data_IF_944704686268
#
_entry.id   IF_944704686268
#
_cell.length_a   1.000
_cell.length_b   1.000
_cell.length_c   1.000
_cell.angle_alpha   90.00
_cell.angle_beta   90.00
_cell.angle_gamma   90.00
#
_symmetry.space_group_name_H-M   'P 1'
#
loop_
_entity.id
_entity.type
_entity.pdbx_description
1 polymer ?
#
# COMPACT_ATOMS: atom_id res chain seq x y z
N UNK A 1 17.89 3.91 2.90
CA UNK A 1 17.17 2.48 1.80
C UNK A 1 17.80 2.80 0.10
N UNK A 2 19.27 2.75 0.42
CA UNK A 2 19.90 2.52 -1.51
C UNK A 2 19.01 1.51 -2.23
N UNK A 3 19.09 0.33 -1.45
CA UNK A 3 18.52 -0.60 -2.78
C UNK A 3 17.11 -0.40 -2.80
N UNK A 4 16.21 0.12 -2.34
CA UNK A 4 15.10 0.02 -2.14
C UNK A 4 14.29 0.40 -3.48
N UNK A 5 13.60 -0.29 -4.69
CA UNK A 5 13.21 -0.02 -5.72
C UNK A 5 11.55 0.46 -5.19
N UNK A 6 11.66 1.61 -5.94
CA UNK A 6 9.85 2.55 -5.74
C UNK A 6 9.66 2.07 -6.96
N UNK A 7 7.67 1.66 -7.05
CA UNK A 7 6.96 1.94 -8.02
C UNK A 7 5.84 2.55 -7.57
N UNK A 8 5.13 3.35 -8.50
CA UNK A 8 3.74 4.04 -8.41
C UNK A 8 3.25 4.11 -9.43
N UNK A 9 2.03 3.56 -9.22
CA UNK A 9 0.71 3.37 -9.62
C UNK A 9 0.02 4.52 -10.04
N UNK A 10 -0.69 5.31 -10.74
CA UNK A 10 -1.41 6.13 -10.72
C UNK A 10 -2.24 6.17 -12.31
N UNK A 11 -3.48 6.31 -12.46
CA UNK A 11 -4.61 6.46 -13.23
C UNK A 11 -4.49 7.53 -14.31
N UNK A 12 -4.56 8.79 -13.95
CA UNK A 12 -4.14 10.09 -14.56
C UNK A 12 -2.79 10.48 -14.90
N UNK A 13 -2.57 10.54 -16.76
CA UNK A 13 -1.86 10.84 -17.38
C UNK A 13 -0.45 12.03 -16.74
N UNK A 14 -1.30 13.25 -16.88
CA UNK A 14 -0.69 14.39 -16.25
C UNK A 14 -0.24 14.04 -14.84
N UNK A 15 -0.66 13.36 -13.96
CA UNK A 15 -0.34 13.19 -12.54
C UNK A 15 1.23 11.98 -12.18
N UNK A 16 0.76 11.16 -13.18
CA UNK A 16 1.88 10.45 -13.74
C UNK A 16 3.35 10.85 -14.27
N UNK A 17 2.82 11.47 -14.99
CA UNK A 17 4.06 12.53 -15.56
C UNK A 17 4.88 13.57 -14.43
N UNK A 18 3.66 14.33 -13.86
CA UNK A 18 4.70 15.02 -12.53
C UNK A 18 5.10 14.10 -11.54
N UNK A 19 4.85 12.94 -11.01
CA UNK A 19 5.28 12.14 -10.37
C UNK A 19 6.49 11.16 -10.72
N UNK A 20 6.66 11.11 -12.26
CA UNK A 20 8.10 10.91 -12.72
C UNK A 20 9.16 11.65 -12.29
N UNK A 21 8.88 13.26 -12.74
CA UNK A 21 9.43 14.13 -13.15
C UNK A 21 10.29 14.54 -11.51
N UNK A 22 9.41 14.38 -10.66
CA UNK A 22 9.68 14.70 -8.95
C UNK A 22 10.28 13.61 -8.23
N UNK A 23 9.81 12.60 -9.39
CA UNK A 23 10.36 11.27 -8.12
C UNK A 23 11.12 10.53 -9.17
N UNK A 24 12.64 10.51 -9.61
CA UNK A 24 13.43 10.04 -10.87
C UNK A 24 14.51 8.85 -10.30
N UNK A 25 13.80 8.26 -9.34
CA UNK A 25 14.24 7.68 -7.96
C UNK A 25 13.35 6.37 -8.36
N UNK A 26 12.65 6.23 -8.45
CA UNK A 26 10.60 6.03 -8.45
C UNK A 26 10.21 5.36 -10.21
N UNK A 27 10.17 4.23 -10.49
CA UNK A 27 9.62 3.80 -11.55
C UNK A 27 7.45 4.36 -11.41
N UNK A 28 7.33 4.86 -12.45
CA UNK A 28 5.72 5.55 -11.82
C UNK A 28 5.33 5.52 -13.20
N UNK A 29 4.52 4.60 -13.79
CA UNK A 29 3.82 4.07 -14.74
C UNK A 29 2.16 4.66 -14.39
N UNK A 30 1.11 4.98 -15.51
CA UNK A 30 -0.58 4.77 -16.09
C UNK A 30 -0.87 3.32 -15.35
N UNK A 31 -1.55 2.87 -14.89
CA UNK A 31 -2.25 2.12 -14.47
C UNK A 31 -3.05 1.48 -13.63
N UNK A 32 -4.33 0.54 -13.24
CA UNK A 32 -5.01 0.21 -12.40
C UNK A 32 -4.64 -0.40 -11.16
N UNK A 33 -4.00 0.03 -9.97
CA UNK A 33 -4.05 -0.38 -8.88
C UNK A 33 -4.64 -2.15 -8.54
N UNK A 34 -5.69 -2.30 -8.86
CA UNK A 34 -6.37 -3.43 -8.15
C UNK A 34 -6.40 -3.98 -9.59
N UNK A 35 -6.12 -4.03 -10.81
CA UNK A 35 -5.71 -4.83 -11.89
C UNK A 35 -4.12 -5.05 -12.05
N UNK A 36 -3.30 -4.61 -10.95
CA UNK A 36 -1.77 -4.35 -11.06
C UNK A 36 -1.85 -5.96 -10.19
N UNK A 37 -0.69 -6.56 -10.89
CA UNK A 37 -0.27 -7.78 -9.83
C UNK A 37 0.64 -7.29 -8.51
N UNK A 38 0.52 -7.37 -7.30
CA UNK A 38 0.86 -7.24 -6.51
C UNK A 38 2.55 -7.97 -5.81
N UNK A 39 1.95 -9.59 -6.04
CA UNK A 39 2.65 -10.44 -5.37
C UNK A 39 4.65 -10.20 -5.34
N UNK A 40 4.50 -9.38 -6.51
CA UNK A 40 6.16 -9.24 -6.83
C UNK A 40 6.65 -8.04 -5.56
N UNK A 41 6.05 -7.60 -4.98
CA UNK A 41 6.18 -6.41 -3.75
C UNK A 41 6.51 -6.80 -2.60
N UNK A 42 7.32 -6.65 -1.82
CA UNK A 42 7.62 -7.10 -0.21
C UNK A 42 6.89 -6.09 0.63
N UNK A 43 6.21 -5.23 0.33
CA UNK A 43 5.75 -3.89 0.94
C UNK A 43 4.25 -2.86 -0.39
N UNK A 44 3.35 -3.00 0.16
CA UNK A 44 2.25 -2.15 -0.88
C UNK A 44 1.80 -0.76 0.02
N UNK A 45 2.18 0.12 -0.25
CA UNK A 45 1.29 1.43 0.86
C UNK A 45 0.33 1.84 -0.14
N UNK A 46 -0.76 1.95 0.37
CA UNK A 46 -1.96 2.66 0.50
C UNK A 46 -2.11 4.44 0.77
N UNK A 47 -2.56 5.08 -0.19
CA UNK A 47 -3.25 6.56 0.81
C UNK A 47 -4.90 6.66 -0.53
N UNK A 48 -5.75 5.80 -0.05
CA UNK A 48 -7.21 5.49 -0.41
C UNK A 48 -8.35 5.96 1.00
N UNK A 49 -9.58 5.15 0.60
CA UNK A 49 -10.82 5.59 1.46
C UNK A 49 -10.88 4.47 1.93
N UNK A 50 -12.43 4.52 3.52
CA UNK A 50 -12.30 3.70 3.87
C UNK A 50 -13.35 2.68 3.05
N UNK A 51 -13.87 2.93 2.46
CA UNK A 51 -15.16 1.71 1.70
C UNK A 51 -13.97 0.74 0.76
N UNK A 52 -12.82 1.32 0.20
CA UNK A 52 -11.42 0.57 -0.33
C UNK A 52 -10.73 -0.49 -0.03
N UNK A 53 -10.83 -0.44 1.37
CA UNK A 53 -9.97 -1.30 2.43
C UNK A 53 -10.04 -2.49 2.44
N UNK A 54 -11.87 -2.62 2.40
CA UNK A 54 -11.87 -4.16 2.02
C UNK A 54 -11.48 -5.01 1.10
N UNK A 55 -11.48 -4.03 0.04
CA UNK A 55 -11.16 -4.59 -1.02
C UNK A 55 -9.19 -4.41 -1.11
N UNK A 56 -8.59 -4.05 -0.80
CA UNK A 56 -7.41 -3.51 -0.62
C UNK A 56 -6.66 -5.01 0.68
N UNK A 57 -7.33 -5.59 0.97
CA UNK A 57 -7.07 -6.63 2.52
C UNK A 57 -7.51 -7.75 1.56
N UNK A 58 -8.75 -8.09 0.87
CA UNK A 58 -9.02 -9.41 -0.11
C UNK A 58 -7.70 -9.64 -1.45
N UNK A 59 -7.09 -8.54 -1.59
CA UNK A 59 -5.91 -8.69 -2.59
C UNK A 59 -5.03 -8.75 -2.15
N UNK A 60 -4.35 -7.86 -0.66
CA UNK A 60 -3.28 -8.33 -0.09
C UNK A 60 -2.99 -9.47 0.24
N UNK A 61 -4.32 -10.35 1.00
CA UNK A 61 -4.24 -11.47 1.35
C UNK A 61 -4.31 -12.34 0.06
N UNK A 62 -4.54 -12.57 -1.02
CA UNK A 62 -4.23 -13.06 -2.41
C UNK A 62 -3.12 -12.85 -3.16
N UNK A 63 -2.32 -12.02 -3.19
CA UNK A 63 -1.59 -11.59 -4.15
C UNK A 63 0.16 -11.52 -2.73
N UNK A 64 -0.02 -10.79 -2.18
CA UNK A 64 1.62 -10.56 -1.30
C UNK A 64 1.92 -11.80 -0.75
N UNK A 65 3.26 -11.88 -0.75
CA UNK A 65 3.92 -13.26 -0.06
C UNK A 65 3.83 -12.67 0.82
N UNK A 66 4.08 -14.14 1.88
CA UNK A 66 4.45 -14.31 3.19
C UNK A 66 5.08 -13.62 4.13
N UNK A 67 4.85 -12.79 4.62
CA UNK A 67 6.03 -11.81 5.70
C UNK A 67 5.98 -10.19 4.74
N UNK A 68 5.51 -10.48 3.65
CA UNK A 68 5.57 -8.89 2.84
C UNK A 68 4.41 -8.13 3.92
N UNK A 69 3.89 -6.79 3.25
CA UNK A 69 3.63 -5.63 4.31
C UNK A 69 2.54 -5.05 3.61
N UNK A 70 1.16 -4.81 4.01
CA UNK A 70 0.59 -3.70 3.52
C UNK A 70 0.09 -2.30 4.51
N UNK A 71 0.78 -1.03 3.81
CA UNK A 71 0.57 -0.39 4.56
C UNK A 71 -0.47 1.00 4.10
N UNK A 72 -1.11 1.16 5.31
CA UNK A 72 -2.39 2.11 5.11
C UNK A 72 -2.22 3.25 5.47
N UNK A 73 -2.43 4.57 4.90
CA UNK A 73 -2.17 5.90 5.30
C UNK A 73 -3.71 6.64 5.87
N UNK A 74 -4.06 6.84 7.26
CA UNK A 74 -5.31 6.91 7.81
C UNK A 74 -6.00 6.02 7.83
N UNK A 75 -6.15 5.40 7.12
CA UNK A 75 -7.51 4.31 7.22
C UNK A 75 -6.71 2.71 7.51
N UNK A 76 -7.65 2.27 8.64
CA UNK A 76 -7.43 0.70 9.16
C UNK A 76 -8.01 -0.10 7.83
N UNK A 77 -7.34 -1.35 7.90
CA UNK A 77 -8.23 -2.68 7.35
C UNK A 77 -9.12 -3.09 8.25
N UNK A 78 -10.35 -3.13 7.35
CA UNK A 78 -11.64 -3.75 8.73
C UNK A 78 -10.92 -4.86 9.42
N UNK A 79 -11.86 -5.38 10.11
CA UNK A 79 -11.51 -7.04 11.04
C UNK A 79 -10.14 -7.72 11.19
N UNK A 80 -8.86 -6.49 11.05
CA UNK A 80 -7.73 -7.41 10.97
C UNK A 80 -6.79 -6.10 12.42
N UNK A 81 -6.22 -6.68 12.68
CA UNK A 81 -5.19 -6.35 14.02
C UNK A 81 -3.84 -5.55 12.88
N UNK A 82 -3.61 -4.45 13.48
CA UNK A 82 -2.19 -4.17 12.67
C UNK A 82 -1.06 -4.65 13.80
N UNK A 83 -0.29 -5.03 13.08
CA UNK A 83 1.25 -5.65 13.26
C UNK A 83 2.03 -3.88 14.26
N UNK A 84 1.54 -3.01 13.91
CA UNK A 84 1.58 -1.59 14.52
C UNK A 84 1.56 -0.44 13.68
N UNK A 85 1.38 0.49 14.70
CA UNK A 85 0.48 1.83 14.12
C UNK A 85 1.37 3.04 14.61
N UNK A 86 1.72 4.02 14.10
CA UNK A 86 2.82 5.00 13.59
C UNK A 86 2.29 5.97 13.76
N UNK A 87 2.43 7.37 13.79
CA UNK A 87 2.16 8.82 13.62
C UNK A 87 2.81 9.45 12.53
N UNK A 88 2.92 9.84 11.47
CA UNK A 88 3.87 10.32 10.38
C UNK A 88 3.94 11.95 11.00
N UNK A 89 4.88 12.73 10.78
CA UNK A 89 5.32 13.85 11.32
C UNK A 89 4.16 14.80 10.91
N UNK A 90 3.26 14.83 9.85
CA UNK A 90 1.38 15.61 9.85
C UNK A 90 0.40 14.69 10.77
N UNK A 91 1.13 14.06 11.78
CA UNK A 91 0.32 13.67 13.35
C UNK A 91 -0.98 12.36 12.11
N UNK A 92 -0.80 12.00 10.73
CA UNK A 92 -1.34 10.70 10.63
C UNK A 92 -1.29 9.73 10.41
N UNK A 93 -2.13 9.31 11.37
CA UNK A 93 -1.58 7.47 11.67
C UNK A 93 -1.42 6.60 10.43
N UNK A 94 -0.18 5.91 10.46
CA UNK A 94 0.11 4.38 9.41
C UNK A 94 0.01 3.25 10.05
N UNK A 95 -0.99 2.81 9.47
CA UNK A 95 -0.79 1.22 9.72
C UNK A 95 -0.43 0.25 8.81
N UNK A 96 0.63 -0.60 10.04
CA UNK A 96 1.03 -2.11 9.15
C UNK A 96 0.57 -3.06 9.66
N UNK A 97 0.30 -3.46 8.35
CA UNK A 97 0.06 -5.33 8.18
C UNK A 97 1.19 -5.92 7.56
N UNK A 98 1.30 -6.88 8.57
CA UNK A 98 2.36 -8.05 8.04
C UNK A 98 1.16 -9.09 7.31
N UNK A 99 1.49 -10.16 6.61
CA UNK A 99 0.97 -11.15 5.69
C UNK A 99 1.34 -12.29 6.35
N UNK A 100 0.90 -13.34 6.50
CA UNK A 100 -0.81 -13.29 6.38
C UNK A 100 -1.50 -12.02 7.46
N UNK A 101 -2.58 -11.58 7.88
CA UNK A 101 -3.56 -10.70 8.40
C UNK A 101 -3.54 -11.49 9.23
N UNK A 102 -3.24 -10.73 11.00
CA UNK A 102 -4.02 -11.31 12.11
C UNK A 102 -5.58 -11.16 12.24
N UNK A 103 -6.82 -11.86 12.20
CA UNK A 103 -7.99 -11.07 12.65
C UNK A 103 -7.91 -10.57 13.69
N UNK A 104 -9.32 -9.16 13.62
CA UNK A 104 -9.56 -8.98 15.18
C UNK A 104 -10.33 -9.23 15.92
N UNK A 105 -10.12 -10.82 16.61
CA UNK A 105 -10.96 -11.91 17.08
C UNK A 105 -11.43 -13.39 16.46
N UNK A 106 -10.82 -13.98 17.45
CA UNK A 106 -11.75 -15.55 17.56
C UNK A 106 -12.77 -15.34 18.68
#
# INVERSE_FOLDING_TARGET
YPEARIHGIEWSCPLRLACALRCPWAQVRRADMWQADWSAYQLVYLFQRPESMARAAAKAQAELAAGAWLVSLEFAVPDMLPWAQMRSPGGRLVWLYRMPFSPAGA
#
